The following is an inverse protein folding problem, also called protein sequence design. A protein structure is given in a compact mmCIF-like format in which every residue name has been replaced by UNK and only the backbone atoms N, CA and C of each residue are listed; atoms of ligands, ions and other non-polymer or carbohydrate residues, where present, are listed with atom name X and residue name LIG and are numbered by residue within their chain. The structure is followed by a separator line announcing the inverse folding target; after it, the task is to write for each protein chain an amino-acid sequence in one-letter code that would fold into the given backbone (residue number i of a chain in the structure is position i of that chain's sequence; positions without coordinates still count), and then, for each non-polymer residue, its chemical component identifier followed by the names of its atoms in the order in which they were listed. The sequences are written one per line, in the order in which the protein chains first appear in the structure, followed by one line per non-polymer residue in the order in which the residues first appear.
data_IF_255916528253
#
_entry.id   IF_255916528253
#
_cell.length_a   1.000
_cell.length_b   1.000
_cell.length_c   1.000
_cell.angle_alpha   90.00
_cell.angle_beta   90.00
_cell.angle_gamma   90.00
#
_symmetry.space_group_name_H-M   'P 1'
#
loop_
_entity.id
_entity.type
_entity.pdbx_description
1 polymer ?
#
# COMPACT_ATOMS: atom_id res chain seq x y z
N UNK A 1 10.85 6.85 -3.70
CA UNK A 1 9.68 7.49 -4.03
C UNK A 1 10.26 9.12 -4.27
N UNK A 2 9.95 9.05 -5.61
CA UNK A 2 10.57 10.67 -6.57
C UNK A 2 9.30 11.46 -6.00
N UNK A 3 9.94 12.59 -5.46
CA UNK A 3 8.74 13.72 -4.82
C UNK A 3 8.66 14.28 -5.68
N UNK A 4 9.68 15.01 -6.53
CA UNK A 4 8.89 15.94 -7.97
C UNK A 4 8.33 15.22 -9.02
N UNK A 5 7.77 13.89 -9.15
CA UNK A 5 6.79 13.09 -9.72
C UNK A 5 5.60 13.23 -9.17
N UNK A 6 5.52 13.41 -7.66
CA UNK A 6 4.67 12.86 -6.78
C UNK A 6 4.06 14.31 -7.16
N UNK A 7 4.97 15.32 -6.86
CA UNK A 7 4.14 16.82 -6.33
C UNK A 7 3.69 16.91 -7.96
N UNK A 8 4.14 16.95 -9.20
CA UNK A 8 3.66 16.67 -10.41
C UNK A 8 2.20 15.91 -10.73
N UNK A 9 2.33 14.92 -10.05
CA UNK A 9 0.92 14.04 -10.45
C UNK A 9 -0.54 14.60 -9.05
N UNK A 10 0.18 15.50 -7.75
CA UNK A 10 -1.01 15.83 -6.92
C UNK A 10 -1.02 17.27 -7.91
N UNK A 11 -0.53 17.94 -8.26
CA UNK A 11 -0.65 19.43 -8.89
C UNK A 11 -1.41 19.22 -10.16
N UNK A 12 -1.45 17.96 -11.23
CA UNK A 12 -1.77 18.05 -12.50
C UNK A 12 -3.27 17.03 -12.06
N UNK A 13 -3.84 16.22 -11.09
CA UNK A 13 -4.46 15.36 -10.95
C UNK A 13 -5.54 15.57 -9.40
N UNK A 14 -4.80 15.66 -8.36
CA UNK A 14 -5.50 15.31 -7.27
C UNK A 14 -5.55 16.43 -6.03
N UNK A 15 -4.76 17.70 -5.97
CA UNK A 15 -4.97 18.58 -5.07
C UNK A 15 -5.90 19.41 -5.62
N UNK A 16 -7.27 19.55 -6.51
CA UNK A 16 -8.63 20.40 -6.65
C UNK A 16 -9.40 18.88 -5.96
N UNK A 17 -9.04 17.70 -6.08
CA UNK A 17 -10.14 16.80 -5.47
C UNK A 17 -10.86 17.09 -4.18
N UNK A 18 -12.26 16.74 -4.31
CA UNK A 18 -12.82 17.38 -3.10
C UNK A 18 -12.29 16.37 -2.02
N UNK A 19 -12.44 16.59 -0.95
CA UNK A 19 -12.00 15.98 -0.03
C UNK A 19 -13.70 14.75 0.40
N UNK A 20 -13.80 13.67 0.45
CA UNK A 20 -15.13 12.82 0.59
C UNK A 20 -15.53 12.75 2.29
N UNK A 21 -17.03 13.17 1.68
CA UNK A 21 -17.83 12.92 2.76
C UNK A 21 -18.63 11.42 3.35
N UNK A 22 -18.44 10.80 4.68
CA UNK A 22 -18.78 9.46 4.58
C UNK A 22 -20.13 9.49 5.92
N UNK A 23 -21.60 9.61 5.21
CA UNK A 23 -22.39 9.79 6.36
C UNK A 23 -22.97 8.98 7.41
N UNK A 24 -22.42 7.52 6.61
CA UNK A 24 -22.72 6.39 7.82
C UNK A 24 -22.00 5.06 7.48
N UNK A 25 -20.17 5.73 7.33
CA UNK A 25 -19.27 4.96 7.12
C UNK A 25 -18.75 3.69 8.34
N UNK A 26 -19.00 2.35 7.67
CA UNK A 26 -18.94 0.92 8.23
C UNK A 26 -17.38 0.99 8.89
N UNK A 27 -17.43 0.55 10.03
CA UNK A 27 -15.69 0.39 10.76
C UNK A 27 -15.82 -1.20 10.50
N UNK A 28 -15.03 -1.78 9.89
CA UNK A 28 -14.92 -3.07 9.50
C UNK A 28 -14.77 -3.74 8.60
N UNK A 29 -13.93 -4.82 7.88
CA UNK A 29 -14.13 -5.25 6.30
C UNK A 29 -15.44 -6.38 6.56
N UNK A 30 -15.20 -7.01 7.64
CA UNK A 30 -16.35 -8.14 7.75
C UNK A 30 -17.73 -7.38 7.79
N UNK A 31 -18.17 -6.28 8.43
CA UNK A 31 -19.16 -5.72 8.74
C UNK A 31 -19.55 -5.54 6.98
N UNK A 32 -18.38 -4.74 6.45
CA UNK A 32 -18.77 -4.38 4.96
C UNK A 32 -19.30 -5.50 4.48
N UNK A 33 -18.83 -6.58 4.85
CA UNK A 33 -19.50 -8.02 3.89
C UNK A 33 -20.61 -8.69 4.63
N UNK A 34 -20.95 -8.27 5.63
CA UNK A 34 -22.54 -8.41 6.33
C UNK A 34 -23.78 -7.81 5.79
N UNK A 35 -22.98 -6.27 5.47
CA UNK A 35 -24.09 -5.59 4.99
C UNK A 35 -24.69 -5.84 3.46
N UNK A 36 -23.25 -5.95 2.99
CA UNK A 36 -23.65 -6.34 1.21
C UNK A 36 -24.36 -7.57 1.02
N UNK A 37 -23.87 -8.74 1.90
CA UNK A 37 -24.87 -10.09 1.86
C UNK A 37 -26.07 -9.68 2.33
N UNK A 38 -26.93 -9.15 3.11
CA UNK A 38 -28.40 -8.93 3.55
C UNK A 38 -28.59 -8.44 2.03
N UNK A 39 -28.43 -7.14 1.36
CA UNK A 39 -29.16 -6.93 0.62
C UNK A 39 -28.82 -7.71 -0.58
N UNK A 40 -28.39 -9.00 -0.91
CA UNK A 40 -28.44 -10.15 -1.97
C UNK A 40 -29.65 -11.28 -1.96
N UNK A 41 -30.50 -11.24 -2.58
CA UNK A 41 -31.56 -12.66 -2.79
C UNK A 41 -30.99 -13.90 -1.99
N UNK A 42 -31.57 -14.79 -1.17
CA UNK A 42 -31.27 -16.25 -0.70
C UNK A 42 -30.02 -16.36 -0.57
N UNK A 43 -29.52 -15.08 -0.06
CA UNK A 43 -28.17 -15.27 0.58
C UNK A 43 -28.19 -15.08 2.21
N UNK A 44 -26.86 -15.79 2.49
CA UNK A 44 -27.12 -15.33 4.09
C UNK A 44 -25.43 -15.28 4.38
N UNK A 45 -24.63 -14.83 5.75
CA UNK A 45 -23.59 -14.89 6.37
C UNK A 45 -23.37 -15.21 7.64
N UNK A 46 -22.68 -15.90 8.49
CA UNK A 46 -22.08 -16.44 9.46
C UNK A 46 -20.91 -16.37 9.72
N UNK A 47 -20.76 -15.47 11.02
CA UNK A 47 -19.81 -14.71 11.60
C UNK A 47 -19.15 -16.13 12.84
N UNK A 48 -17.84 -17.06 12.35
CA UNK A 48 -17.29 -17.79 12.99
C UNK A 48 -16.13 -17.58 14.16
N UNK A 49 -15.85 -16.11 14.03
CA UNK A 49 -14.63 -15.86 14.87
C UNK A 49 -15.23 -14.04 14.63
N UNK A 50 -14.20 -13.24 15.60
CA UNK A 50 -14.12 -12.23 15.17
C UNK A 50 -13.37 -11.64 14.03
N UNK A 51 -12.61 -12.45 13.20
CA UNK A 51 -11.68 -12.82 12.14
C UNK A 51 -12.27 -12.94 10.95
N UNK A 52 -13.27 -14.18 11.06
CA UNK A 52 -14.13 -15.30 9.92
C UNK A 52 -15.18 -15.04 9.80
N UNK A 53 -15.42 -14.77 8.60
CA UNK A 53 -16.94 -14.79 7.87
C UNK A 53 -17.50 -15.52 6.64
N UNK A 54 -18.82 -16.28 6.83
CA UNK A 54 -19.31 -17.54 5.88
C UNK A 54 -20.14 -16.65 4.95
N UNK A 55 -20.05 -16.90 3.47
CA UNK A 55 -21.23 -16.85 2.84
C UNK A 55 -22.24 -18.20 2.84
N UNK A 56 -23.47 -18.07 2.90
CA UNK A 56 -24.35 -19.11 2.14
C UNK A 56 -24.95 -18.37 0.81
N UNK A 57 -25.70 -19.27 0.10
CA UNK A 57 -26.87 -19.24 -0.84
C UNK A 57 -27.66 -20.21 -1.05
N UNK A 58 -28.95 -20.44 -0.72
CA UNK A 58 -29.37 -21.10 -0.57
C UNK A 58 -29.36 -22.42 0.15
N UNK A 59 -28.68 -22.07 1.74
CA UNK A 59 -27.98 -22.87 2.97
C UNK A 59 -26.37 -23.64 1.97
N UNK A 60 -26.21 -23.34 0.97
CA UNK A 60 -24.99 -23.73 0.77
C UNK A 60 -23.46 -22.54 0.49
N UNK A 61 -22.48 -23.12 1.12
CA UNK A 61 -21.84 -22.23 0.96
C UNK A 61 -21.32 -21.95 0.09
N UNK A 62 -20.55 -20.63 -0.45
CA UNK A 62 -19.80 -20.38 -1.52
C UNK A 62 -18.86 -19.72 -1.51
N UNK A 63 -18.68 -19.26 -0.14
CA UNK A 63 -17.37 -18.35 -0.10
C UNK A 63 -17.07 -18.35 1.29
N UNK A 64 -15.97 -17.92 1.69
CA UNK A 64 -15.87 -17.44 2.79
C UNK A 64 -14.64 -16.18 3.30
N UNK A 65 -14.15 -15.14 3.90
CA UNK A 65 -13.42 -14.37 4.43
C UNK A 65 -12.75 -14.48 5.90
N UNK A 66 -11.61 -14.82 5.91
CA UNK A 66 -10.35 -14.39 6.68
C UNK A 66 -9.99 -12.90 7.21
N UNK A 67 -9.93 -12.19 7.88
CA UNK A 67 -9.95 -10.25 8.07
C UNK A 67 -10.63 -10.21 6.64
N UNK A 68 -9.37 -9.76 5.50
CA UNK A 68 -9.33 -9.38 3.97
C UNK A 68 -9.06 -10.34 3.13
N UNK A 69 -8.81 -11.74 3.74
CA UNK A 69 -8.38 -12.57 2.96
C UNK A 69 -9.45 -13.52 2.34
N UNK A 70 -9.91 -13.76 0.99
CA UNK A 70 -10.77 -14.60 0.64
C UNK A 70 -10.57 -16.11 0.55
N UNK A 71 -11.69 -16.73 0.82
CA UNK A 71 -11.33 -18.57 0.51
C UNK A 71 -10.60 -19.01 -0.71
N UNK A 72 -10.76 -18.16 -1.50
CA UNK A 72 -9.43 -18.39 -2.56
C UNK A 72 -8.46 -18.33 -2.66
N UNK A 73 -7.87 -17.57 -1.77
CA UNK A 73 -6.32 -17.47 -0.84
C UNK A 73 -6.19 -18.35 -0.47
N UNK A 74 -5.09 -19.09 -0.45
CA UNK A 74 -4.78 -20.63 0.08
C UNK A 74 -3.38 -20.22 0.57
N UNK A 75 -3.22 -20.77 2.06
CA UNK A 75 -1.95 -20.28 3.48
C UNK A 75 -0.70 -20.86 2.52
N UNK A 76 -0.80 -21.35 1.44
CA UNK A 76 1.16 -21.42 0.95
C UNK A 76 0.90 -20.17 -0.10
N UNK A 77 0.05 -19.80 -0.72
CA UNK A 77 0.01 -18.38 -1.63
C UNK A 77 0.30 -17.53 -0.57
N UNK A 78 -0.31 -17.10 0.31
CA UNK A 78 -0.32 -16.28 1.74
C UNK A 78 1.31 -16.09 2.39
N UNK A 79 1.89 -17.56 2.26
CA UNK A 79 3.31 -17.72 2.83
C UNK A 79 4.25 -17.53 1.72
N UNK A 80 4.16 -17.45 0.84
CA UNK A 80 5.10 -17.19 -0.39
C UNK A 80 4.77 -15.99 -0.58
N UNK A 81 3.48 -15.01 -0.42
CA UNK A 81 3.53 -13.72 -0.81
C UNK A 81 4.19 -13.13 0.38
N UNK A 82 4.38 -13.18 1.55
CA UNK A 82 5.16 -13.30 2.90
C UNK A 82 6.68 -12.79 3.02
N UNK A 83 7.01 -13.89 1.94
CA UNK A 83 8.57 -13.95 1.85
C UNK A 83 9.24 -13.04 0.64
N UNK A 84 9.63 -12.21 1.10
CA UNK A 84 10.11 -10.96 -0.09
C UNK A 84 10.68 -12.07 -1.34
N UNK A 85 12.07 -12.51 -0.84
CA UNK A 85 12.71 -12.91 -1.76
C UNK A 85 11.83 -14.03 -2.92
N UNK A 86 11.29 -15.08 -2.25
CA UNK A 86 10.36 -15.84 -3.09
C UNK A 86 9.70 -15.26 -3.71
N UNK A 87 8.65 -14.41 -3.42
CA UNK A 87 8.21 -13.77 -4.67
C UNK A 87 8.36 -13.20 -5.45
N UNK A 88 9.84 -12.22 -5.32
CA UNK A 88 10.66 -11.53 -6.11
C UNK A 88 11.04 -12.76 -7.12
N UNK A 89 11.71 -13.75 -7.02
CA UNK A 89 11.93 -14.93 -7.79
C UNK A 89 10.94 -15.19 -8.30
N UNK A 90 9.95 -15.80 -8.07
CA UNK A 90 8.75 -16.32 -8.93
C UNK A 90 8.53 -14.97 -9.66
N UNK A 91 8.36 -13.81 -9.56
CA UNK A 91 8.19 -12.84 -10.55
C UNK A 91 9.20 -12.76 -11.66
N UNK A 92 10.36 -12.81 -11.32
CA UNK A 92 11.55 -12.58 -11.79
C UNK A 92 11.88 -14.04 -13.04
N UNK A 93 11.46 -14.46 -12.78
CA UNK A 93 11.28 -16.36 -13.73
C UNK A 93 10.28 -16.15 -14.32
N UNK A 94 8.80 -15.19 -14.13
CA UNK A 94 7.58 -15.18 -15.18
C UNK A 94 7.90 -14.37 -16.07
N UNK A 95 9.08 -13.32 -16.12
CA UNK A 95 9.19 -12.10 -16.82
C UNK A 95 8.55 -10.97 -16.30
N UNK A 96 8.04 -10.88 -15.22
CA UNK A 96 7.19 -9.64 -14.60
C UNK A 96 7.99 -8.51 -13.69
N UNK A 97 8.12 -7.63 -14.24
CA UNK A 97 9.42 -6.51 -13.71
C UNK A 97 8.89 -6.49 -12.39
N UNK A 98 10.39 -6.21 -11.62
CA UNK A 98 10.01 -6.70 -10.20
C UNK A 98 11.54 -5.76 -9.53
N UNK A 99 11.93 -5.92 -8.10
CA UNK A 99 13.09 -5.40 -7.55
C UNK A 99 14.25 -6.40 -7.91
N UNK A 100 15.52 -6.20 -7.79
CA UNK A 100 16.34 -6.73 -8.00
C UNK A 100 17.40 -6.94 -6.78
N UNK A 101 16.65 -7.77 -6.00
CA UNK A 101 17.07 -7.94 -4.83
C UNK A 101 18.83 -9.19 -4.61
N UNK A 102 19.36 -8.99 -3.47
CA UNK A 102 20.51 -9.72 -2.70
C UNK A 102 20.32 -10.30 -1.26
N UNK A 103 19.97 -10.63 -0.85
CA UNK A 103 20.34 -11.46 0.38
C UNK A 103 21.58 -11.20 0.82
N UNK A 104 21.67 -10.41 1.91
CA UNK A 104 22.92 -10.94 2.69
C UNK A 104 22.71 -11.48 4.29
N UNK A 105 23.22 -12.11 4.33
CA UNK A 105 23.37 -12.55 5.70
C UNK A 105 24.75 -12.07 6.79
N UNK A 106 24.86 -12.10 7.91
CA UNK A 106 25.73 -11.58 8.87
C UNK A 106 27.10 -11.33 8.27
N UNK A 107 27.80 -12.77 7.98
CA UNK A 107 28.58 -13.38 7.61
C UNK A 107 29.01 -12.11 5.95
N UNK A 108 27.96 -11.92 5.43
CA UNK A 108 28.37 -11.00 4.01
C UNK A 108 28.32 -9.54 4.08
N UNK A 109 28.84 -8.97 5.22
CA UNK A 109 29.07 -7.66 5.38
C UNK A 109 29.69 -6.92 4.49
N UNK A 110 31.01 -7.27 4.60
CA UNK A 110 32.20 -6.67 3.24
C UNK A 110 31.74 -7.04 1.78
N UNK A 111 30.44 -8.03 1.53
CA UNK A 111 30.15 -8.44 0.15
C UNK A 111 29.15 -7.26 -0.10
N UNK A 112 28.34 -6.97 0.85
CA UNK A 112 27.38 -5.66 0.36
C UNK A 112 27.91 -4.76 0.77
N UNK A 113 28.79 -4.12 1.32
CA UNK A 113 29.43 -3.04 1.29
C UNK A 113 30.70 -2.65 -0.24
N UNK A 114 30.96 -3.92 -0.34
CA UNK A 114 31.41 -3.59 -1.91
C UNK A 114 30.79 -3.68 -3.09
N UNK A 115 29.57 -4.08 -2.76
CA UNK A 115 28.54 -3.70 -3.60
C UNK A 115 28.05 -1.93 -3.84
N UNK A 116 27.74 -1.48 -2.46
CA UNK A 116 27.79 -0.13 -2.23
C UNK A 116 28.55 0.38 -2.91
N UNK A 117 29.71 0.17 -2.79
CA UNK A 117 30.69 1.08 -3.08
C UNK A 117 30.94 1.24 -4.49
N UNK A 118 30.47 -0.13 -5.53
CA UNK A 118 30.63 -0.18 -6.76
C UNK A 118 28.82 0.33 -7.21
N UNK A 119 28.10 0.66 -6.66
CA UNK A 119 26.85 0.76 -7.12
C UNK A 119 26.77 2.30 -7.83
N UNK A 120 26.53 2.50 -8.89
CA UNK A 120 26.49 3.76 -9.80
C UNK A 120 24.89 4.69 -9.27
N UNK A 121 24.27 3.79 -8.58
CA UNK A 121 22.53 4.28 -8.04
C UNK A 121 22.45 3.73 -6.82
N UNK A 122 21.69 5.03 -6.19
CA UNK A 122 21.37 4.74 -4.60
C UNK A 122 20.74 3.48 -4.22
N UNK A 123 20.94 2.57 -3.78
CA UNK A 123 20.42 1.48 -2.85
C UNK A 123 19.66 1.34 -2.04
N UNK A 124 18.68 0.72 -1.64
CA UNK A 124 18.12 0.34 -0.33
C UNK A 124 18.19 -0.92 0.45
N UNK A 125 18.65 -0.80 1.75
CA UNK A 125 18.85 -2.20 2.79
C UNK A 125 17.56 -2.05 3.25
N UNK A 126 16.82 -3.57 3.41
CA UNK A 126 15.73 -3.54 4.32
C UNK A 126 16.27 -4.90 5.10
N UNK A 127 15.31 -5.32 6.09
CA UNK A 127 15.31 -6.26 6.54
C UNK A 127 14.32 -7.10 6.19
N UNK A 128 14.70 -8.55 5.49
CA UNK A 128 13.99 -9.66 4.60
C UNK A 128 12.47 -9.89 5.47
N UNK A 129 12.41 -10.02 7.11
CA UNK A 129 10.95 -10.21 7.40
C UNK A 129 10.53 -9.56 8.63
N UNK A 130 10.88 -8.19 8.22
CA UNK A 130 10.26 -6.90 9.20
C UNK A 130 9.38 -6.54 8.48
N UNK A 131 8.08 -5.89 8.90
CA UNK A 131 6.59 -5.00 8.44
C UNK A 131 6.87 -3.46 9.36
N UNK A 132 6.34 -2.61 8.12
CA UNK A 132 5.91 -1.27 8.78
C UNK A 132 6.82 -0.64 8.07
N UNK A 133 7.83 -1.32 7.59
CA UNK A 133 9.40 0.29 7.26
C UNK A 133 10.17 -0.40 7.98
N UNK A 134 9.86 -0.69 9.47
CA UNK A 134 11.35 -1.02 10.13
C UNK A 134 12.78 -1.23 9.58
N UNK A 135 13.78 -0.44 10.16
CA UNK A 135 14.87 -1.04 9.64
C UNK A 135 14.97 -0.86 8.11
N UNK A 136 14.54 -0.60 7.53
CA UNK A 136 14.75 0.18 6.21
C UNK A 136 15.38 1.54 6.19
N UNK A 137 16.89 1.67 5.44
CA UNK A 137 17.41 2.20 4.95
C UNK A 137 17.49 3.00 3.26
N UNK A 138 17.31 4.32 2.87
CA UNK A 138 16.98 4.35 1.39
C UNK A 138 18.04 5.37 0.89
N UNK A 139 18.86 5.53 0.17
CA UNK A 139 19.88 6.05 -0.66
C UNK A 139 21.31 5.63 0.41
N UNK A 140 21.11 4.14 0.44
CA UNK A 140 22.00 3.44 0.78
C UNK A 140 23.53 3.74 -0.37
N UNK A 141 25.09 3.92 -0.04
CA UNK A 141 25.88 3.87 -0.62
C UNK A 141 26.89 3.87 0.14
N UNK A 142 28.58 3.85 0.10
CA UNK A 142 29.45 3.42 0.90
C UNK A 142 29.40 4.30 1.89
N UNK A 143 28.92 5.40 2.31
CA UNK A 143 29.47 6.44 3.12
C UNK A 143 28.44 6.12 4.21
N UNK A 144 27.35 5.68 4.00
CA UNK A 144 26.34 5.10 5.03
C UNK A 144 25.92 3.97 5.36
N UNK A 145 26.66 2.94 4.35
CA UNK A 145 26.61 1.99 4.74
C UNK A 145 26.14 0.72 5.95
N UNK A 146 26.93 1.27 6.52
CA UNK A 146 27.49 0.67 8.49
C UNK A 146 26.41 1.21 9.06
N UNK A 147 26.02 2.35 8.85
CA UNK A 147 24.76 2.94 9.22
C UNK A 147 23.24 2.03 9.14
N UNK A 148 23.36 2.02 7.87
CA UNK A 148 22.32 1.20 6.96
C UNK A 148 22.19 -0.45 7.68
N UNK A 149 23.09 -1.10 7.92
CA UNK A 149 22.94 -2.35 8.26
C UNK A 149 23.04 -2.70 9.99
N UNK A 150 23.28 -1.19 10.81
CA UNK A 150 23.43 -1.59 11.99
C UNK A 150 21.58 -1.01 12.52
N UNK A 151 20.68 -0.49 11.87
CA UNK A 151 19.89 0.28 12.08
C UNK A 151 18.86 -0.97 11.28
N UNK A 152 19.25 -2.12 10.07
CA UNK A 152 18.57 -2.51 10.20
C UNK A 152 18.75 -4.33 11.57
N UNK A 153 20.07 -4.10 11.89
CA UNK A 153 20.32 -5.33 12.92
C UNK A 153 19.66 -5.04 14.52
N UNK A 154 19.42 -3.64 14.52
CA UNK A 154 18.75 -3.54 15.74
C UNK A 154 17.31 -3.84 15.78
N UNK A 155 16.84 -3.95 14.65
CA UNK A 155 15.20 -4.34 14.89
C UNK A 155 14.90 -6.53 14.76
N UNK A 156 16.49 -6.79 15.15
CA UNK A 156 16.52 -8.07 15.00
C UNK A 156 16.67 -8.80 16.49
N UNK A 157 17.48 -7.47 17.45
CA UNK A 157 17.91 -8.00 18.98
C UNK A 157 16.92 -8.48 19.61
N UNK A 158 15.38 -8.03 19.25
CA UNK A 158 13.99 -7.92 19.97
C UNK A 158 13.38 -9.15 19.71
N UNK A 159 14.06 -10.11 18.54
CA UNK A 159 13.87 -11.22 18.02
C UNK A 159 14.47 -12.43 17.79
N UNK A 160 13.30 -13.72 17.60
CA UNK A 160 14.24 -15.02 17.57
C UNK A 160 14.49 -15.38 15.92
N UNK A 161 14.31 -14.44 15.09
CA UNK A 161 14.92 -14.23 13.56
C UNK A 161 16.18 -14.23 13.42
N UNK A 162 16.73 -14.97 12.76
CA UNK A 162 18.16 -14.79 12.06
C UNK A 162 18.20 -13.63 11.10
N UNK A 163 19.05 -12.93 11.36
CA UNK A 163 19.47 -11.58 10.75
C UNK A 163 19.90 -12.26 9.24
N UNK A 164 18.88 -10.95 8.51
CA UNK A 164 18.88 -11.49 7.24
C UNK A 164 18.62 -9.80 6.42
N UNK A 165 18.96 -9.48 5.59
CA UNK A 165 18.61 -8.10 4.90
C UNK A 165 18.47 -8.13 3.27
N UNK A 166 18.09 -7.59 2.38
CA UNK A 166 17.90 -7.42 1.42
C UNK A 166 18.87 -6.12 0.89
N UNK A 167 19.65 -5.73 -0.10
CA UNK A 167 20.15 -4.82 -1.02
C UNK A 167 19.87 -4.85 -2.19
N UNK A 168 19.09 -4.09 -2.52
CA UNK A 168 18.93 -3.80 -3.70
C UNK A 168 19.47 -1.93 -4.10
N UNK A 169 18.67 -2.18 -5.54
CA UNK A 169 18.66 -0.76 -6.57
C UNK A 169 17.41 -0.22 -5.67
N UNK A 170 17.67 1.35 -5.50
CA UNK A 170 16.73 2.26 -5.79
C UNK A 170 15.70 2.01 -7.09
N UNK A 171 14.37 2.15 -6.88
CA UNK A 171 13.25 1.99 -8.06
C UNK A 171 12.95 3.67 -7.89
N UNK A 172 12.93 4.20 -9.19
CA UNK A 172 12.34 6.19 -9.73
C UNK A 172 11.48 5.89 -9.84
N UNK A 173 10.40 6.88 -9.01
CA UNK A 173 8.88 6.83 -9.43
C UNK A 173 8.16 6.83 -8.30
N UNK A 174 6.93 6.64 -8.35
CA UNK A 174 5.58 6.95 -7.07
C UNK A 174 5.50 5.45 -7.17
N UNK A 175 4.86 5.12 -5.65
CA UNK A 175 3.85 3.54 -5.40
C UNK A 175 2.44 3.79 -5.62
N UNK A 176 2.08 3.10 -5.95
CA UNK A 176 0.79 3.08 -5.91
C UNK A 176 0.21 1.28 -5.73
N UNK A 177 -0.60 1.43 -4.71
CA UNK A 177 -1.42 0.19 -4.10
C UNK A 177 -2.36 -0.34 -5.82
N UNK A 178 -2.56 -0.99 -6.30
CA UNK A 178 -3.16 -1.60 -7.03
C UNK A 178 -3.86 -3.08 -6.57
N UNK A 179 -4.90 -2.75 -6.63
CA UNK A 179 -6.14 -4.18 -6.22
C UNK A 179 -6.88 -4.82 -7.01
N UNK A 180 -6.32 -6.03 -7.07
CA UNK A 180 -6.82 -7.19 -7.95
C UNK A 180 -7.95 -8.10 -7.27
N UNK A 181 -9.03 -8.46 -7.57
CA UNK A 181 -10.27 -9.26 -6.96
C UNK A 181 -10.35 -10.52 -7.90
N UNK A 182 -10.68 -11.45 -7.23
CA UNK A 182 -10.42 -12.65 -8.35
C UNK A 182 -9.82 -12.50 -9.57
N UNK A 183 -8.77 -12.02 -9.98
CA UNK A 183 -7.72 -12.08 -10.78
C UNK A 183 -8.26 -11.28 -11.99
N UNK A 184 -8.58 -10.25 -11.39
CA UNK A 184 -8.90 -8.86 -12.14
C UNK A 184 -8.62 -7.59 -11.31
N UNK A 185 -8.46 -7.00 -12.20
CA UNK A 185 -8.11 -5.10 -11.17
C UNK A 185 -9.60 -4.56 -11.00
N UNK A 186 -9.24 -3.75 -9.93
CA UNK A 186 -10.72 -3.52 -8.96
C UNK A 186 -10.55 -2.14 -9.37
N UNK A 187 -8.95 -1.77 -8.39
CA UNK A 187 -9.01 -0.08 -8.33
C UNK A 187 -7.38 0.07 -7.64
N UNK A 188 -7.26 1.17 -7.58
CA UNK A 188 -5.35 1.43 -7.49
C UNK A 188 -5.44 2.89 -6.70
N UNK A 189 -5.26 2.54 -5.50
CA UNK A 189 -4.63 3.93 -4.54
C UNK A 189 -3.22 4.25 -4.49
N UNK A 190 -3.41 5.85 -4.87
CA UNK A 190 -2.18 6.05 -4.86
C UNK A 190 -1.79 6.81 -2.89
N UNK A 191 -1.08 6.27 -2.81
CA UNK A 191 -1.07 6.82 -1.13
C UNK A 191 0.64 7.88 -0.93
N UNK A 192 -0.29 9.04 -0.78
CA UNK A 192 0.38 10.21 -0.62
C UNK A 192 1.36 10.40 0.67
N UNK A 193 2.20 10.56 1.22
CA UNK A 193 2.84 11.16 2.67
C UNK A 193 2.22 11.75 3.04
N UNK A 194 2.13 12.10 4.19
CA UNK A 194 1.70 13.16 5.06
C UNK A 194 2.04 14.70 4.62
N UNK A 195 1.03 15.21 4.12
CA UNK A 195 1.20 16.15 3.99
C UNK A 195 0.25 17.59 3.84
N UNK A 196 0.68 19.03 3.59
CA UNK A 196 -0.27 19.87 3.52
C UNK A 196 -0.04 20.89 1.96
N UNK A 197 -1.23 21.32 1.35
CA UNK A 197 -1.56 22.49 0.23
C UNK A 197 -1.64 23.83 0.85
N UNK A 198 -0.91 24.91 0.77
CA UNK A 198 -0.85 26.15 0.69
C UNK A 198 -2.28 26.54 0.24
N UNK A 199 -3.12 27.76 0.98
CA UNK A 199 -4.28 28.41 0.54
C UNK A 199 -4.22 30.02 0.72
N UNK A 200 -2.89 29.88 0.86
CA UNK A 200 -2.13 31.82 1.11
C UNK A 200 -2.77 32.22 2.08
N UNK A 201 -3.52 31.36 2.97
CA UNK A 201 -4.39 32.43 4.15
C UNK A 201 -4.02 31.47 5.58
N UNK A 202 -3.92 30.58 5.51
CA UNK A 202 -3.69 29.17 6.77
C UNK A 202 -2.10 29.11 7.28
N UNK A 203 -1.98 29.58 8.50
CA UNK A 203 -0.49 28.80 8.60
C UNK A 203 -0.51 27.31 8.29
N UNK A 204 0.49 26.64 8.76
CA UNK A 204 0.89 25.18 8.35
C UNK A 204 0.16 24.21 9.74
N UNK A 205 0.46 24.84 10.91
CA UNK A 205 -0.70 24.48 11.94
C UNK A 205 -2.25 23.95 11.95
N UNK A 206 -2.79 25.66 11.46
CA UNK A 206 -3.98 25.72 10.53
C UNK A 206 -4.47 24.48 9.40
N UNK A 207 -3.59 24.03 8.77
CA UNK A 207 -3.57 23.23 7.91
C UNK A 207 -3.92 21.94 8.10
N UNK A 208 -3.05 21.86 8.91
CA UNK A 208 -3.09 20.27 9.80
C UNK A 208 -4.20 20.00 10.18
N UNK A 209 -4.76 21.17 10.92
CA UNK A 209 -5.59 20.78 11.94
C UNK A 209 -7.12 21.00 11.29
N UNK A 210 -7.10 21.81 9.99
CA UNK A 210 -8.04 21.23 9.26
C UNK A 210 -8.40 19.75 8.34
N UNK A 211 -7.40 19.78 8.12
CA UNK A 211 -6.99 18.06 7.11
C UNK A 211 -7.67 17.31 8.53
N UNK A 212 -6.99 17.37 9.48
CA UNK A 212 -7.10 16.19 10.88
C UNK A 212 -8.85 16.23 11.26
N UNK A 213 -9.22 17.23 11.05
CA UNK A 213 -11.03 17.53 11.12
C UNK A 213 -11.63 16.86 10.21
N UNK A 214 -10.97 16.84 8.79
CA UNK A 214 -11.70 16.35 7.91
C UNK A 214 -11.34 14.42 7.64
N UNK A 215 -10.27 14.13 8.12
CA UNK A 215 -10.39 13.24 8.38
C UNK A 215 -10.69 11.97 9.56
N UNK A 216 -11.51 13.28 10.99
CA UNK A 216 -12.16 11.96 11.44
C UNK A 216 -13.72 12.36 11.26
N UNK A 217 -13.81 12.28 9.77
CA UNK A 217 -15.43 12.30 9.12
C UNK A 217 -14.63 10.57 8.28
N UNK A 218 -13.54 10.66 8.12
CA UNK A 218 -13.22 9.47 7.29
C UNK A 218 -12.94 8.20 8.07
N UNK A 219 -14.03 6.88 7.69
CA UNK A 219 -13.97 5.66 8.63
C UNK A 219 -12.73 5.17 8.95
N UNK A 220 -11.99 5.28 7.81
CA UNK A 220 -10.48 4.41 7.75
C UNK A 220 -9.21 5.39 7.96
N UNK A 221 -9.57 6.79 7.66
CA UNK A 221 -8.76 7.62 8.23
C UNK A 221 -8.48 8.26 10.15
N UNK A 222 -9.97 8.37 10.59
CA UNK A 222 -10.45 9.10 11.88
C UNK A 222 -9.27 8.56 12.94
N UNK A 223 -8.23 7.59 12.85
CA UNK A 223 -8.11 7.29 13.81
C UNK A 223 -6.54 7.17 13.44
N UNK A 224 -6.26 8.11 12.30
CA UNK A 224 -4.68 8.10 11.79
C UNK A 224 -4.58 9.61 11.44
N UNK A 225 -4.41 10.50 12.46
CA UNK A 225 -4.32 11.89 12.40
C UNK A 225 -2.61 11.95 11.70
N UNK A 226 -2.64 13.11 10.91
CA UNK A 226 -1.37 14.05 10.64
C UNK A 226 -0.66 14.30 12.29
N UNK A 227 0.15 14.03 13.13
CA UNK A 227 0.44 14.26 14.61
C UNK A 227 1.79 15.05 14.38
N UNK A 228 1.71 16.61 14.90
CA UNK A 228 2.86 17.27 15.01
C UNK A 228 4.00 16.54 15.81
N UNK A 229 5.01 15.95 15.26
CA UNK A 229 6.18 15.38 15.62
C UNK A 229 7.81 15.86 15.77
N UNK A 230 8.54 16.27 16.35
CA UNK A 230 9.89 16.25 15.98
C UNK A 230 10.44 16.19 14.54
N UNK A 231 10.25 14.33 13.95
CA UNK A 231 10.33 14.56 12.43
C UNK A 231 9.66 15.28 11.61
N UNK A 232 8.33 15.69 12.08
CA UNK A 232 7.65 16.71 11.21
C UNK A 232 8.12 18.42 11.31
N UNK A 233 8.43 18.76 12.56
CA UNK A 233 8.92 20.19 12.49
C UNK A 233 10.66 19.84 11.90
N UNK A 234 11.04 19.10 12.04
CA UNK A 234 12.95 18.83 11.37
C UNK A 234 12.59 18.79 10.14
N UNK A 235 11.31 18.01 9.63
CA UNK A 235 11.51 18.27 8.17
C UNK A 235 10.72 19.72 7.39
N UNK A 236 10.20 20.42 7.82
CA UNK A 236 9.50 21.77 8.05
C UNK A 236 10.39 23.03 7.95
N UNK A 237 11.82 22.64 9.21
CA UNK A 237 12.93 23.12 9.38
C UNK A 237 14.01 23.23 7.70
N UNK A 238 14.20 22.14 7.59
CA UNK A 238 15.10 21.61 5.68
C UNK A 238 14.49 22.45 4.88
N UNK A 239 13.24 22.69 5.11
CA UNK A 239 11.92 23.54 3.65
C UNK A 239 11.96 25.00 4.76
N UNK A 240 13.04 25.55 5.26
CA UNK A 240 12.94 26.70 5.55
C UNK A 240 11.30 27.15 6.31
N UNK A 241 10.71 26.57 6.54
CA UNK A 241 9.11 26.40 6.90
C UNK A 241 9.46 26.43 8.48
N UNK A 242 8.13 26.99 8.82
CA UNK A 242 8.31 26.33 10.87
C UNK A 242 6.57 25.99 10.81
N UNK A 243 5.64 25.90 12.03
CA UNK A 243 4.52 25.84 11.76
C UNK A 243 3.85 26.89 11.80
N UNK A 244 4.34 28.16 11.77
CA UNK A 244 3.54 29.51 11.80
C UNK A 244 3.57 29.95 10.73
N UNK A 245 4.14 29.54 9.74
CA UNK A 245 4.79 29.47 8.12
C UNK A 245 3.03 29.62 7.19
N UNK A 246 2.67 30.44 6.71
CA UNK A 246 1.84 30.67 5.73
C UNK A 246 2.30 30.03 4.32
N UNK A 247 1.85 29.12 3.76
CA UNK A 247 2.21 28.40 2.43
C UNK A 247 1.20 29.55 1.45
N UNK A 248 2.00 29.63 0.34
CA UNK A 248 1.68 29.93 -0.86
C UNK A 248 0.27 29.21 -1.78
N UNK A 249 -0.70 30.04 -2.55
CA UNK A 249 -1.48 29.02 -2.50
C UNK A 249 -0.89 27.85 -3.90
N UNK A 250 -1.10 26.97 -3.51
CA UNK A 250 -1.46 25.35 -4.52
C UNK A 250 0.12 24.89 -4.12
N UNK A 251 0.84 25.41 -2.98
CA UNK A 251 2.36 25.40 -2.68
C UNK A 251 2.05 23.68 -1.41
N UNK A 252 2.83 22.55 -2.44
CA UNK A 252 2.82 21.20 -1.56
C UNK A 252 3.77 21.13 -0.91
N UNK A 253 3.66 21.07 0.57
CA UNK A 253 4.53 20.37 1.50
C UNK A 253 4.41 18.88 1.70
N UNK A 254 5.56 18.29 1.88
CA UNK A 254 5.02 16.83 2.85
C UNK A 254 5.72 17.18 4.35
N UNK A 255 5.41 16.52 5.28
CA UNK A 255 5.31 16.42 6.72
C UNK A 255 6.45 15.20 6.63
N UNK A 256 6.63 13.87 5.98
CA UNK A 256 7.25 12.93 6.04
C UNK A 256 8.04 12.88 5.10
N UNK A 257 8.57 11.75 4.96
CA UNK A 257 9.17 11.28 3.41
C UNK A 257 8.79 9.21 3.20
N UNK A 258 7.94 9.20 4.15
CA UNK A 258 7.21 7.87 3.57
C UNK A 258 5.45 7.92 3.50
N UNK A 259 4.93 7.08 2.50
CA UNK A 259 3.82 7.01 1.91
C UNK A 259 2.47 6.14 3.06
N UNK A 260 3.32 6.12 4.30
CA UNK A 260 2.63 5.51 5.41
C UNK A 260 1.04 5.88 5.98
N UNK A 261 -0.06 5.96 5.19
CA UNK A 261 -1.48 6.25 6.01
C UNK A 261 -1.14 6.32 7.47
N UNK A 262 -0.62 5.41 8.25
CA UNK A 262 -0.51 5.49 9.87
C UNK A 262 -0.19 6.73 10.26
N UNK A 263 0.88 6.89 9.69
CA UNK A 263 1.70 8.52 9.55
C UNK A 263 0.84 9.92 9.16
N UNK A 264 -0.57 9.76 8.76
CA UNK A 264 -0.79 10.69 9.08
C UNK A 264 -1.17 11.10 6.80
N UNK A 265 -0.71 9.69 6.36
CA UNK A 265 -0.60 9.82 5.08
C UNK A 265 -2.20 9.67 4.18
N UNK A 266 -2.36 10.56 2.73
CA UNK A 266 -3.41 10.36 2.18
C UNK A 266 -3.49 9.26 1.68
N UNK A 267 -4.84 8.76 1.08
CA UNK A 267 -5.19 7.47 0.07
C UNK A 267 -6.04 8.54 -1.25
N UNK A 268 -5.62 8.68 -2.41
CA UNK A 268 -6.21 8.75 -3.51
C UNK A 268 -6.97 7.44 -4.64
N UNK A 269 -8.07 7.92 -4.71
CA UNK A 269 -8.37 6.82 -5.33
C UNK A 269 -7.98 7.64 -7.22
N UNK A 270 -7.59 6.89 -7.50
CA UNK A 270 -6.48 7.11 -8.77
C UNK A 270 -6.88 5.87 -10.64
N UNK A 271 -7.80 5.08 -10.46
CA UNK A 271 -8.12 3.59 -11.05
C UNK A 271 -8.19 4.58 -12.78
N UNK A 272 -8.99 5.33 -12.78
CA UNK A 272 -9.35 6.16 -13.74
C UNK A 272 -8.44 6.92 -14.64
N UNK A 273 -6.87 7.22 -13.74
CA UNK A 273 -5.89 7.51 -14.09
C UNK A 273 -5.23 6.57 -15.13
N UNK A 274 -4.82 5.76 -14.08
CA UNK A 274 -4.25 4.39 -14.68
C UNK A 274 -4.37 3.92 -16.03
N UNK A 275 -3.42 3.13 -16.73
CA UNK A 275 -3.41 3.12 -18.31
C UNK A 275 -3.30 1.51 -18.02
N UNK A 276 -3.54 0.75 -19.45
CA UNK A 276 -3.96 -0.35 -19.08
C UNK A 276 -2.44 -1.63 -18.98
N UNK A 277 -1.31 -1.09 -19.15
CA UNK A 277 0.02 -1.80 -19.13
C UNK A 277 0.29 -2.06 -17.35
N UNK A 278 -0.21 -0.92 -16.44
CA UNK A 278 -0.14 -1.22 -14.89
C UNK A 278 -1.07 -2.07 -14.63
N UNK A 279 -2.54 -2.16 -15.26
CA UNK A 279 -3.19 -2.75 -14.76
C UNK A 279 -2.95 -4.11 -14.82
N UNK A 280 -2.71 -4.36 -16.35
CA UNK A 280 -2.36 -5.74 -17.34
C UNK A 280 -0.92 -5.96 -15.99
N UNK A 281 0.34 -5.85 -15.68
CA UNK A 281 1.49 -5.74 -15.02
C UNK A 281 0.11 -6.55 -13.43
N UNK A 282 -0.55 -5.68 -12.68
CA UNK A 282 -1.21 -5.64 -11.65
C UNK A 282 -1.73 -7.50 -11.42
N UNK A 283 -2.33 -7.60 -13.10
CA UNK A 283 -2.82 -8.56 -13.09
C UNK A 283 -2.29 -9.95 -13.45
N UNK A 284 -0.86 -9.63 -13.82
CA UNK A 284 -0.28 -10.80 -14.37
C UNK A 284 0.46 -11.43 -13.22
N UNK A 285 0.86 -10.15 -12.48
CA UNK A 285 2.00 -10.43 -11.18
C UNK A 285 0.67 -11.35 -10.10
N UNK A 286 -0.55 -11.25 -10.00
CA UNK A 286 -1.80 -12.25 -9.13
C UNK A 286 -1.60 -13.71 -9.67
N UNK A 287 -1.42 -13.54 -11.41
CA UNK A 287 -2.02 -14.96 -12.27
C UNK A 287 -0.57 -16.00 -11.97
N UNK A 288 0.22 -15.47 -11.45
CA UNK A 288 1.82 -16.44 -11.73
C UNK A 288 1.49 -16.83 -10.13
N UNK A 289 1.02 -16.18 -8.92
CA UNK A 289 1.14 -16.74 -7.61
C UNK A 289 0.25 -17.37 -7.27
N UNK A 290 0.67 -18.76 -7.25
CA UNK A 290 -0.55 -19.77 -6.76
C UNK A 290 -1.18 -19.98 -6.09
N UNK A 291 -2.18 -19.95 -6.02
CA UNK A 291 -3.49 -20.34 -4.51
C UNK A 291 -3.70 -18.75 -4.15
N UNK A 292 -3.57 -17.54 -5.18
CA UNK A 292 -3.28 -16.17 -4.51
C UNK A 292 -4.42 -15.83 -5.95
N UNK A 293 -5.71 -15.23 -5.77
CA UNK A 293 -6.97 -14.30 -6.59
C UNK A 293 -7.15 -12.86 -6.25
N UNK A 294 -6.89 -12.69 -5.02
CA UNK A 294 -7.38 -11.14 -4.57
C UNK A 294 -5.95 -10.93 -3.79
N UNK A 295 -5.38 -9.55 -3.84
CA UNK A 295 -4.25 -9.22 -3.78
C UNK A 295 -4.12 -7.67 -3.65
N UNK A 296 -3.71 -7.02 -2.59
CA UNK A 296 -3.19 -5.00 -3.16
C UNK A 296 -1.16 -5.63 -3.91
N UNK A 297 -1.38 -5.58 -5.30
CA UNK A 297 -0.10 -5.26 -5.64
C UNK A 297 0.34 -3.60 -5.69
N UNK A 298 1.52 -3.38 -4.74
CA UNK A 298 2.72 -2.44 -4.93
C UNK A 298 3.30 -2.49 -5.85
N UNK A 299 3.05 -1.41 -6.76
CA UNK A 299 3.76 -0.76 -7.94
C UNK A 299 4.64 0.56 -8.05
N UNK A 300 5.77 0.05 -8.04
CA UNK A 300 6.60 1.20 -8.26
C UNK A 300 6.35 2.02 -10.25
N UNK A 301 5.65 3.57 -10.37
CA UNK A 301 5.86 4.02 -11.50
C UNK A 301 6.26 5.70 -12.01
N UNK A 302 6.80 6.23 -13.10
CA UNK A 302 7.05 7.10 -13.19
C UNK A 302 5.92 7.88 -13.90
N UNK A 303 4.80 7.17 -14.73
CA UNK A 303 3.60 7.68 -15.14
C UNK A 303 2.78 6.86 -15.80
N UNK A 304 1.13 7.46 -15.75
CA UNK A 304 0.03 6.51 -15.47
C UNK A 304 0.23 5.33 -17.09
N UNK A 305 0.76 5.90 -17.82
CA UNK A 305 0.84 4.72 -18.70
C UNK A 305 2.49 3.88 -19.02
N UNK A 306 3.13 3.92 -17.46
CA UNK A 306 4.62 3.34 -17.59
C UNK A 306 4.67 1.72 -18.18
N UNK A 307 5.11 1.54 -19.13
CA UNK A 307 5.62 -0.12 -19.09
C UNK A 307 7.01 -0.58 -18.87
N UNK A 308 7.45 0.37 -17.88
CA UNK A 308 9.11 -0.18 -17.22
C UNK A 308 8.50 -0.15 -15.82
N UNK A 309 7.68 -0.18 -15.84
CA UNK A 309 7.09 -0.01 -13.73
C UNK A 309 7.55 -1.53 -13.73
N UNK A 310 7.66 -1.37 -12.09
CA UNK A 310 7.97 -2.35 -11.35
C UNK A 310 7.20 -2.77 -10.28
N UNK A 311 6.99 -3.98 -9.63
CA UNK A 311 6.62 -4.90 -8.57
C UNK A 311 7.38 -4.80 -7.42
N UNK A 312 6.58 -4.03 -6.27
CA UNK A 312 7.83 -3.65 -4.74
C UNK A 312 7.03 -4.82 -3.90
N UNK A 313 6.06 -5.26 -4.31
CA UNK A 313 5.39 -6.01 -2.56
C UNK A 313 3.96 -6.76 -3.38
N UNK A 314 3.59 -7.73 -3.10
CA UNK A 314 2.57 -8.33 -3.19
C UNK A 314 1.67 -8.96 -1.83
N UNK A 315 0.44 -8.09 -1.15
CA UNK A 315 -0.04 -8.47 0.01
C UNK A 315 -1.31 -8.62 -0.15
N UNK A 316 -1.28 -10.39 0.41
CA UNK A 316 -2.70 -10.99 0.32
C UNK A 316 -3.91 -10.19 1.41
N UNK A 317 -3.52 -9.76 2.50
CA UNK A 317 -4.60 -8.75 2.94
C UNK A 317 -5.70 -7.63 2.80
N UNK A 318 -4.48 -6.82 1.23
CA UNK A 318 -5.50 -5.82 0.62
C UNK A 318 -5.63 -4.62 0.95
N UNK A 319 -5.92 -4.13 2.17
CA UNK A 319 -6.27 -2.79 2.67
C UNK A 319 -7.59 -2.64 2.17
N UNK A 320 -8.88 -3.43 1.71
CA UNK A 320 -9.80 -3.40 0.87
C UNK A 320 -10.43 -1.66 1.85
N UNK A 321 -10.52 -1.98 3.04
CA UNK A 321 -11.12 -0.28 3.36
C UNK A 321 -10.39 0.71 3.09
N UNK A 322 -9.24 0.85 2.64
CA UNK A 322 -8.43 1.49 1.98
C UNK A 322 -9.23 2.65 1.04
N UNK A 323 -9.82 1.40 -0.43
CA UNK A 323 -10.27 1.47 -1.52
C UNK A 323 -12.15 1.67 -1.11
N UNK A 324 -12.86 1.31 -0.19
CA UNK A 324 -13.37 2.08 0.14
C UNK A 324 -14.10 3.64 0.87
N UNK A 325 -13.05 3.49 1.47
CA UNK A 325 -12.73 4.94 2.02
C UNK A 325 -11.54 5.86 1.76
N UNK A 326 -11.11 6.53 0.32
CA UNK A 326 -10.27 7.11 -0.01
C UNK A 326 -10.38 8.78 0.58
N UNK A 327 -9.39 9.31 0.65
CA UNK A 327 -9.64 11.06 1.62
C UNK A 327 -10.00 11.17 0.17
N UNK A 328 -9.75 11.15 -0.89
CA UNK A 328 -10.32 11.97 -2.38
C UNK A 328 -10.17 11.05 -3.20
N UNK A 329 -10.99 11.53 -4.79
CA UNK A 329 -11.51 10.63 -5.55
C UNK A 329 -12.78 9.77 -5.21
N UNK A 330 -13.00 8.69 -6.42
CA UNK A 330 -14.46 8.16 -6.52
C UNK A 330 -13.99 6.48 -5.46
N UNK A 331 -15.00 6.46 -4.24
CA UNK A 331 -14.83 5.38 -3.29
C UNK A 331 -15.37 4.18 -4.15
N UNK A 332 -14.88 3.55 -4.45
CA UNK A 332 -14.89 1.79 -4.96
C UNK A 332 -15.49 0.80 -3.31
N UNK A 333 -16.35 -0.26 -4.18
CA UNK A 333 -16.32 -1.40 -3.08
C UNK A 333 -15.90 -3.02 -3.27
N UNK A 334 -14.73 -2.80 -2.72
CA UNK A 334 -14.00 -4.13 -3.46
C UNK A 334 -14.36 -5.37 -2.64
N UNK A 335 -15.09 -5.06 -0.95
CA UNK A 335 -15.74 -6.27 -0.14
C UNK A 335 -17.33 -6.64 -1.00
N UNK A 336 -17.87 -5.18 -1.78
CA UNK A 336 -19.20 -6.03 -2.68
C UNK A 336 -18.79 -7.10 -3.86
N UNK A 337 -17.91 -6.36 -4.53
CA UNK A 337 -17.07 -6.91 -5.92
C UNK A 337 -17.03 -8.51 -5.46
N UNK A 338 -15.61 -8.59 -4.91
CA UNK A 338 -15.43 -9.67 -4.26
C UNK A 338 -16.78 -11.05 -3.72
N UNK A 339 -17.24 -10.59 -2.76
CA UNK A 339 -19.19 -11.35 -2.74
C UNK A 339 -19.41 -11.71 -3.81
N UNK A 340 -19.39 -10.64 -5.22
CA UNK A 340 -20.44 -10.74 -5.71
C UNK A 340 -19.47 -11.69 -7.00
N UNK A 341 -18.46 -11.75 -6.62
CA UNK A 341 -17.46 -12.86 -8.16
C UNK A 341 -17.83 -14.28 -7.62
N UNK A 342 -17.79 -14.54 -5.92
CA UNK A 342 -17.71 -15.67 -5.61
C UNK A 342 -18.76 -16.34 -6.22
N UNK A 343 -20.13 -15.34 -5.46
CA UNK A 343 -21.20 -15.80 -5.91
C UNK A 343 -21.46 -16.06 -7.27
N UNK A 344 -21.33 -15.68 -8.39
CA UNK A 344 -21.23 -15.81 -9.44
C UNK A 344 -20.79 -17.00 -10.08
N UNK A 345 -19.42 -17.07 -9.59
CA UNK A 345 -18.77 -18.24 -9.65
C UNK A 345 -19.91 -19.67 -8.99
N UNK A 346 -20.06 -19.84 -8.38
CA UNK A 346 -20.69 -20.85 -7.37
C UNK A 346 -22.10 -20.64 -7.91
N UNK A 347 -22.96 -19.90 -8.86
CA UNK A 347 -24.01 -20.19 -8.93
C UNK A 347 -23.78 -20.50 -11.00
N UNK A 348 -22.68 -20.50 -11.42
CA UNK A 348 -22.16 -20.81 -12.89
C UNK A 348 -21.74 -22.26 -12.18
N UNK A 349 -21.32 -22.72 -11.31
CA UNK A 349 -21.04 -24.27 -10.92
C UNK A 349 -21.99 -25.12 -10.72
N UNK A 350 -23.41 -24.51 -10.06
CA UNK A 350 -24.03 -25.21 -9.96
C UNK A 350 -25.42 -25.38 -11.11
N UNK A 351 -25.31 -24.99 -12.04
CA UNK A 351 -26.02 -24.77 -13.45
C UNK A 351 -24.80 -25.76 -14.54
N UNK A 352 -23.67 -25.58 -14.34
CA UNK A 352 -23.01 -26.74 -15.19
C UNK A 352 -23.28 -28.35 -14.34
#
# INVERSE_FOLDING_TARGET
MDFDILKKIMSDHLINLHINQYDNGVNGTLKLAENHIKSLPECTSERMSSSEIKFYYKNKLFGSMNGQIPSTSDKKGIRLCKDKMKTENLLSTNEISTTESILLEEKDYDKGLEIAKKSQRPLVLKPLNMYGGRGITLDVDESNFEFAWNNAKKEYDETTKIFKVLLQPILSGVETRMLVVENKFNSAILRVPANIVGDGLHTVNELINKKNTARMMNPHLKRLPIKISDVVKHNLEQLGKTLNSILEKDEIVFLHNSSNISLGGDSYEISHLVGDSLKKLAEDTIKVIPGISTAGVDIMFESFNDSSASVLEVNPGANLRMHHYPLKGEPKTPVNDLIDLLLKDFKNKLNK
#
